data_IF_695327605537
#
_entry.id   IF_695327605537
#
_cell.length_a   1.000
_cell.length_b   1.000
_cell.length_c   1.000
_cell.angle_alpha   90.00
_cell.angle_beta   90.00
_cell.angle_gamma   90.00
#
_symmetry.space_group_name_H-M   'P 1'
#
loop_
_entity.id
_entity.type
_entity.pdbx_description
1 polymer ?
#
# COMPACT_ATOMS: atom_id res chain seq x y z
N UNK A 1 5.08 13.81 -12.94
CA UNK A 1 3.84 13.48 -13.94
C UNK A 1 2.35 13.90 -13.45
N UNK A 2 2.03 14.92 -13.04
CA UNK A 2 0.46 15.06 -12.49
C UNK A 2 -0.33 14.36 -13.77
N UNK A 3 -0.70 13.86 -14.93
CA UNK A 3 -1.89 14.33 -15.83
C UNK A 3 -3.18 14.26 -14.55
N UNK A 4 -4.18 15.32 -14.88
CA UNK A 4 -5.12 15.74 -13.62
C UNK A 4 -5.86 14.62 -14.15
N UNK A 5 -5.99 13.86 -15.27
CA UNK A 5 -7.07 12.41 -15.63
C UNK A 5 -6.41 11.20 -14.90
N UNK A 6 -5.07 11.45 -14.63
CA UNK A 6 -4.65 9.96 -13.55
C UNK A 6 -5.05 9.52 -12.16
N UNK A 7 -5.14 11.07 -11.85
CA UNK A 7 -5.23 11.30 -10.11
C UNK A 7 -6.86 10.54 -9.94
N UNK A 8 -7.81 10.91 -10.56
CA UNK A 8 -9.58 10.12 -10.70
C UNK A 8 -9.30 8.83 -11.02
N UNK A 9 -8.78 7.96 -11.76
CA UNK A 9 -9.14 6.52 -11.89
C UNK A 9 -8.51 6.02 -11.25
N UNK A 10 -10.31 5.51 -10.35
CA UNK A 10 -9.67 4.01 -9.11
C UNK A 10 -8.62 2.76 -9.31
N UNK A 11 -8.25 2.70 -10.58
CA UNK A 11 -7.51 1.49 -10.79
C UNK A 11 -6.03 2.26 -10.73
N UNK A 12 -5.93 3.28 -10.71
CA UNK A 12 -4.49 3.50 -10.91
C UNK A 12 -4.32 4.70 -10.02
N UNK A 13 -3.51 4.39 -8.43
CA UNK A 13 -3.09 5.24 -7.66
C UNK A 13 -1.98 5.90 -7.87
N UNK A 14 -1.31 7.09 -7.64
CA UNK A 14 0.18 7.95 -7.89
C UNK A 14 1.03 7.18 -7.55
N UNK A 15 0.95 6.08 -6.58
CA UNK A 15 1.98 5.01 -6.16
C UNK A 15 1.97 3.83 -6.36
N UNK A 16 0.97 3.05 -7.46
CA UNK A 16 0.66 2.07 -7.87
C UNK A 16 2.02 1.33 -8.66
N UNK A 17 2.43 0.09 -8.75
CA UNK A 17 3.55 -0.39 -9.42
C UNK A 17 3.88 0.17 -10.92
N UNK A 18 2.55 0.05 -11.09
CA UNK A 18 1.94 0.82 -12.65
C UNK A 18 2.68 1.94 -12.60
N UNK A 19 2.13 2.81 -12.31
CA UNK A 19 2.17 4.04 -12.43
C UNK A 19 4.10 5.09 -12.17
N UNK A 20 4.35 3.81 -11.12
CA UNK A 20 5.87 4.16 -10.69
C UNK A 20 6.24 3.47 -12.57
N UNK A 21 6.58 2.19 -12.56
CA UNK A 21 6.77 1.71 -13.99
C UNK A 21 6.46 2.84 -15.15
N UNK A 22 5.38 3.45 -15.41
CA UNK A 22 5.14 4.50 -16.36
C UNK A 22 6.44 5.61 -16.29
N UNK A 23 6.24 6.22 -14.75
CA UNK A 23 7.31 7.48 -14.65
C UNK A 23 8.52 6.62 -15.17
N UNK A 24 8.96 5.37 -14.87
CA UNK A 24 10.85 4.96 -15.08
C UNK A 24 10.83 5.04 -16.95
N UNK A 25 9.60 4.65 -17.30
CA UNK A 25 9.68 4.31 -18.86
C UNK A 25 9.37 5.96 -19.55
N UNK A 26 8.56 6.56 -18.86
CA UNK A 26 8.35 7.95 -20.26
C UNK A 26 8.62 8.98 -18.46
N UNK A 27 10.03 9.71 -19.09
CA UNK A 27 10.53 10.69 -18.55
C UNK A 27 9.34 11.99 -18.08
N UNK A 28 9.10 12.30 -19.62
CA UNK A 28 8.31 13.55 -19.44
C UNK A 28 6.72 13.32 -19.71
N UNK A 29 5.91 14.17 -19.78
CA UNK A 29 4.13 14.36 -20.01
C UNK A 29 4.23 13.87 -21.39
N UNK A 30 5.37 14.71 -22.37
CA UNK A 30 5.14 15.01 -23.57
C UNK A 30 5.61 13.57 -24.28
N UNK A 31 6.70 12.67 -23.60
CA UNK A 31 6.89 11.34 -24.17
C UNK A 31 5.73 10.61 -23.99
N UNK A 32 5.04 10.83 -23.35
CA UNK A 32 3.62 9.38 -22.80
C UNK A 32 2.70 10.23 -23.86
N UNK A 33 2.55 11.37 -23.91
CA UNK A 33 1.59 12.04 -24.77
C UNK A 33 1.69 11.84 -26.57
N UNK A 34 2.55 11.27 -26.80
CA UNK A 34 3.63 10.93 -28.18
C UNK A 34 3.66 9.50 -28.07
N UNK A 35 3.52 8.79 -27.13
CA UNK A 35 3.61 7.17 -26.84
C UNK A 35 2.74 6.67 -28.31
N UNK A 36 3.72 5.31 -28.30
CA UNK A 36 2.75 4.75 -29.77
C UNK A 36 2.00 3.64 -28.78
N UNK A 37 0.61 4.04 -28.91
CA UNK A 37 -0.70 3.14 -28.33
C UNK A 37 -0.57 1.49 -28.33
N UNK A 38 -0.05 1.02 -29.33
CA UNK A 38 0.01 -0.48 -29.65
C UNK A 38 1.23 -0.89 -28.22
N UNK A 39 2.38 -0.27 -28.18
CA UNK A 39 3.48 -0.19 -27.42
C UNK A 39 3.65 0.08 -25.88
N UNK A 40 2.51 1.19 -25.75
CA UNK A 40 2.02 1.79 -24.43
C UNK A 40 0.78 0.27 -23.80
N UNK A 41 0.03 -0.10 -24.84
CA UNK A 41 -1.03 -0.97 -24.63
C UNK A 41 0.03 -2.27 -24.20
N UNK A 42 0.50 -2.63 -24.53
CA UNK A 42 1.42 -3.93 -24.34
C UNK A 42 2.10 -3.74 -23.01
N UNK A 43 2.59 -2.27 -22.74
CA UNK A 43 3.35 -2.01 -21.29
C UNK A 43 2.66 -2.21 -20.08
N UNK A 44 1.44 -1.79 -20.47
CA UNK A 44 0.36 -1.67 -19.55
C UNK A 44 -0.15 -2.77 -19.25
N UNK A 45 -0.31 -3.80 -20.08
CA UNK A 45 -0.47 -5.23 -19.84
C UNK A 45 0.49 -6.40 -18.96
N UNK A 46 1.54 -5.86 -19.54
CA UNK A 46 3.17 -6.27 -18.90
C UNK A 46 2.81 -5.99 -17.79
N UNK A 47 2.58 -4.33 -17.34
CA UNK A 47 3.32 -3.96 -15.83
C UNK A 47 1.91 -3.86 -14.88
N UNK A 48 1.20 -4.01 -15.76
CA UNK A 48 -0.67 -4.00 -15.03
C UNK A 48 -1.14 -5.46 -14.27
N UNK A 49 -1.51 -5.07 -12.81
CA UNK A 49 -2.30 -6.09 -12.46
C UNK A 49 -3.50 -6.36 -12.88
N UNK A 50 -3.76 -7.23 -14.11
CA UNK A 50 -5.23 -7.46 -14.81
C UNK A 50 -6.21 -6.30 -14.93
N UNK A 51 -5.45 -5.61 -15.74
CA UNK A 51 -6.28 -4.99 -16.66
C UNK A 51 -7.48 -5.43 -17.12
N UNK A 52 -8.90 -4.96 -17.12
CA UNK A 52 -9.92 -5.41 -17.70
C UNK A 52 -9.90 -5.43 -19.14
N UNK A 53 -9.52 -3.90 -19.63
CA UNK A 53 -9.18 -3.93 -21.19
C UNK A 53 -7.78 -2.41 -20.98
N UNK A 54 -6.63 -3.26 -21.33
CA UNK A 54 -5.44 -2.48 -21.09
C UNK A 54 -5.32 -1.39 -22.26
N UNK A 55 -5.90 -1.74 -23.54
CA UNK A 55 -6.52 -0.60 -24.67
C UNK A 55 -7.03 0.49 -24.53
N UNK A 56 -8.29 0.00 -23.92
CA UNK A 56 -8.84 1.18 -23.26
C UNK A 56 -8.13 2.04 -22.16
N UNK A 57 -7.36 1.46 -21.87
CA UNK A 57 -6.29 2.48 -20.48
C UNK A 57 -5.37 2.82 -20.98
N UNK A 58 -4.75 2.44 -21.86
CA UNK A 58 -3.63 3.06 -22.69
C UNK A 58 -3.90 4.33 -23.60
N UNK A 59 -5.29 3.89 -23.99
CA UNK A 59 -5.88 5.60 -24.63
C UNK A 59 -6.26 6.41 -23.59
N UNK A 60 -6.68 6.20 -22.53
CA UNK A 60 -7.01 7.02 -21.49
C UNK A 60 -6.08 7.68 -20.93
N UNK A 61 -4.71 7.08 -20.49
CA UNK A 61 -3.55 7.50 -20.56
C UNK A 61 -2.95 8.64 -21.13
N UNK A 62 -2.63 8.39 -22.26
CA UNK A 62 -2.10 8.94 -23.44
C UNK A 62 -3.17 10.21 -23.42
N UNK A 63 -4.39 10.22 -23.13
CA UNK A 63 -5.55 11.40 -23.47
C UNK A 63 -5.34 12.38 -22.35
N UNK A 64 -5.07 11.79 -21.22
CA UNK A 64 -5.17 12.93 -20.03
C UNK A 64 -3.83 13.05 -20.02
N UNK A 65 -2.50 12.68 -20.64
CA UNK A 65 -1.10 13.45 -20.99
C UNK A 65 -1.37 14.49 -22.14
N UNK A 66 -2.19 14.37 -22.73
CA UNK A 66 -2.10 15.29 -23.95
C UNK A 66 -2.92 16.44 -23.33
N UNK A 67 -3.51 16.10 -22.06
CA UNK A 67 -4.85 17.32 -22.20
C UNK A 67 -3.48 17.79 -20.62
N UNK A 68 -2.79 17.22 -20.12
CA UNK A 68 -2.39 17.95 -19.34
C UNK A 68 -1.38 19.24 -19.17
N UNK A 69 -0.98 19.78 -18.43
CA UNK A 69 -0.73 20.66 -18.60
C UNK A 69 1.01 20.94 -18.49
N UNK A 70 1.59 21.52 -19.22
CA UNK A 70 3.13 21.96 -20.01
C UNK A 70 3.95 22.45 -18.82
N UNK A 71 4.82 22.41 -18.20
CA UNK A 71 5.60 23.05 -17.34
C UNK A 71 6.64 24.04 -18.11
N UNK A 72 7.43 25.03 -17.74
CA UNK A 72 8.00 25.28 -18.51
C UNK A 72 9.32 24.60 -18.21
N UNK A 73 10.01 24.45 -19.42
CA UNK A 73 11.71 23.42 -19.78
C UNK A 73 12.50 23.73 -18.76
N UNK A 74 13.09 24.38 -18.28
CA UNK A 74 13.89 24.88 -17.02
C UNK A 74 13.07 23.80 -15.85
N UNK A 75 12.05 24.36 -15.67
CA UNK A 75 11.12 23.84 -14.12
C UNK A 75 10.82 22.41 -14.56
N UNK A 76 10.90 21.59 -15.85
CA UNK A 76 10.14 20.47 -15.71
C UNK A 76 11.85 19.40 -15.34
N UNK A 77 12.44 19.83 -16.01
CA UNK A 77 14.05 19.21 -15.58
C UNK A 77 14.30 18.96 -14.43
N UNK A 78 14.27 20.22 -13.79
CA UNK A 78 14.07 19.96 -12.43
C UNK A 78 12.64 18.88 -11.57
N UNK A 79 12.13 19.28 -12.05
CA UNK A 79 10.59 18.31 -11.67
C UNK A 79 11.15 16.95 -11.73
N UNK A 80 11.79 16.53 -13.10
CA UNK A 80 12.12 14.98 -13.35
C UNK A 80 13.06 14.41 -12.99
N UNK A 81 14.08 15.12 -12.36
CA UNK A 81 15.27 14.95 -11.12
C UNK A 81 14.85 14.30 -10.32
N UNK A 82 13.76 15.45 -9.26
CA UNK A 82 13.25 15.12 -8.06
C UNK A 82 12.11 13.88 -8.31
N UNK A 83 11.79 12.99 -9.45
CA UNK A 83 10.39 12.47 -9.23
C UNK A 83 11.99 10.64 -9.76
N UNK A 84 12.80 11.44 -10.75
CA UNK A 84 13.89 10.23 -10.34
C UNK A 84 14.37 9.49 -9.30
N UNK A 85 14.81 10.59 -8.21
CA UNK A 85 15.48 10.69 -6.96
C UNK A 85 14.46 9.60 -6.04
N UNK A 86 13.47 10.42 -6.01
CA UNK A 86 12.16 9.92 -5.10
C UNK A 86 11.44 8.60 -5.52
N UNK A 87 12.18 8.33 -7.20
CA UNK A 87 11.65 6.89 -7.29
C UNK A 87 12.55 5.65 -7.03
N UNK A 88 13.93 6.31 -6.95
CA UNK A 88 14.84 5.22 -7.14
C UNK A 88 15.16 5.06 -5.49
N UNK A 89 14.35 6.10 -4.23
CA UNK A 89 14.73 5.89 -3.17
C UNK A 89 13.05 4.84 -2.98
N UNK A 90 12.47 4.76 -3.63
CA UNK A 90 11.11 3.63 -3.15
C UNK A 90 11.67 2.46 -3.44
N UNK A 91 12.32 2.12 -4.47
CA UNK A 91 12.81 0.85 -5.03
C UNK A 91 13.88 0.20 -4.07
N UNK A 92 14.86 1.43 -3.78
CA UNK A 92 15.93 0.72 -2.72
C UNK A 92 15.25 0.52 -1.14
N UNK A 93 14.12 0.96 -1.29
CA UNK A 93 13.30 0.71 0.17
C UNK A 93 12.42 -0.76 -0.06
N UNK A 94 11.57 -0.91 -1.16
CA UNK A 94 10.88 -1.75 -1.53
C UNK A 94 12.23 -3.17 -1.45
N UNK A 95 13.60 -3.05 -2.11
CA UNK A 95 14.71 -4.03 -1.89
C UNK A 95 14.71 -4.17 -0.42
N UNK A 96 14.73 -3.23 0.06
CA UNK A 96 15.40 -3.44 1.61
C UNK A 96 14.42 -4.42 2.17
N UNK A 97 12.55 -3.75 2.08
CA UNK A 97 11.72 -4.30 3.03
C UNK A 97 11.78 -6.02 2.89
N UNK A 98 12.01 -6.45 0.95
CA UNK A 98 11.73 -7.63 1.01
C UNK A 98 13.50 -8.58 1.53
N UNK A 99 14.40 -7.53 1.81
CA UNK A 99 15.73 -8.51 2.44
C UNK A 99 15.15 -8.40 3.97
N UNK A 100 14.47 -7.39 4.35
CA UNK A 100 14.16 -7.66 6.34
C UNK A 100 12.86 -8.46 6.45
N UNK A 101 12.05 -8.98 5.06
CA UNK A 101 10.76 -10.09 5.34
C UNK A 101 11.52 -11.36 5.26
N UNK A 102 12.67 -11.64 4.67
CA UNK A 102 13.20 -13.28 4.65
C UNK A 102 14.15 -12.97 5.72
N UNK A 103 14.39 -12.60 6.34
CA UNK A 103 15.29 -12.41 7.63
C UNK A 103 14.51 -12.89 8.81
N UNK A 104 12.90 -11.87 8.75
CA UNK A 104 12.07 -12.06 9.45
C UNK A 104 11.82 -13.72 9.50
N UNK A 105 11.29 -13.85 8.68
CA UNK A 105 10.85 -15.76 8.18
C UNK A 105 12.10 -16.87 8.74
N UNK A 106 13.10 -16.52 8.50
CA UNK A 106 14.41 -17.31 8.89
C UNK A 106 14.11 -17.09 10.48
N UNK A 107 14.19 -16.29 11.50
CA UNK A 107 14.52 -15.98 12.91
C UNK A 107 13.00 -16.47 13.05
N UNK A 108 11.88 -16.47 12.55
CA UNK A 108 10.43 -17.04 12.90
C UNK A 108 10.55 -18.13 12.47
N UNK A 109 11.05 -19.32 11.44
CA UNK A 109 10.61 -20.59 11.89
C UNK A 109 11.27 -21.51 13.06
N UNK A 110 12.65 -20.12 14.19
CA UNK A 110 12.99 -21.40 15.46
C UNK A 110 11.96 -21.35 16.31
N UNK A 111 10.56 -20.25 16.07
CA UNK A 111 9.84 -20.14 17.11
C UNK A 111 8.45 -20.73 16.98
N UNK A 112 8.25 -21.98 17.55
CA UNK A 112 7.12 -22.62 17.59
C UNK A 112 5.64 -21.94 17.76
N UNK A 113 5.03 -21.58 16.99
CA UNK A 113 3.61 -20.92 16.74
C UNK A 113 2.50 -22.02 16.04
N UNK A 114 1.31 -21.46 16.16
CA UNK A 114 0.49 -21.90 15.14
C UNK A 114 -0.28 -21.07 14.47
N UNK A 115 0.21 -19.63 14.74
CA UNK A 115 -0.68 -18.33 14.03
C UNK A 115 -0.52 -18.45 12.30
N UNK A 116 0.39 -19.24 11.72
CA UNK A 116 0.56 -19.59 10.44
C UNK A 116 -0.02 -20.71 10.29
N UNK A 117 -1.27 -21.21 10.81
CA UNK A 117 -2.65 -22.52 10.42
C UNK A 117 -3.58 -21.53 10.01
N UNK A 118 -3.61 -20.09 10.94
CA UNK A 118 -4.69 -19.33 10.42
C UNK A 118 -4.68 -18.65 8.82
N UNK A 119 -5.78 -18.99 8.00
CA UNK A 119 -5.92 -18.43 6.72
C UNK A 119 -5.38 -17.08 6.78
N UNK A 120 -4.60 -16.53 5.77
CA UNK A 120 -4.22 -15.13 5.72
C UNK A 120 -3.34 -14.67 6.55
N UNK A 121 -2.84 -15.27 7.58
CA UNK A 121 -1.46 -14.75 8.60
C UNK A 121 -0.59 -15.70 7.88
N UNK A 122 0.47 -14.74 7.61
CA UNK A 122 2.11 -15.15 6.91
C UNK A 122 2.87 -15.31 7.84
N UNK A 123 4.20 -15.69 7.62
CA UNK A 123 5.00 -15.32 8.49
C UNK A 123 5.39 -13.99 9.27
N UNK A 124 5.36 -12.89 8.41
CA UNK A 124 6.04 -11.98 8.50
C UNK A 124 4.62 -11.14 9.84
N UNK A 125 3.43 -11.66 9.45
CA UNK A 125 2.40 -11.01 10.02
C UNK A 125 2.36 -11.77 11.56
N UNK A 126 2.61 -13.49 11.34
CA UNK A 126 3.19 -13.67 12.51
C UNK A 126 4.28 -13.33 13.25
N UNK A 127 5.08 -13.36 12.93
CA UNK A 127 6.29 -12.47 13.37
C UNK A 127 6.17 -11.55 14.27
N UNK A 128 5.01 -10.61 13.49
CA UNK A 128 4.74 -9.23 13.95
C UNK A 128 3.78 -9.53 15.45
N UNK A 129 2.68 -10.14 15.14
CA UNK A 129 1.87 -10.46 16.14
C UNK A 129 2.29 -11.01 17.44
N UNK A 130 3.05 -12.22 17.14
CA UNK A 130 4.30 -12.24 18.70
C UNK A 130 5.43 -11.88 19.30
N UNK A 131 5.56 -10.90 18.27
CA UNK A 131 6.79 -9.63 19.26
C UNK A 131 6.12 -8.34 19.36
N UNK A 132 4.63 -8.35 19.13
CA UNK A 132 4.34 -7.37 20.01
C UNK A 132 3.45 -7.91 21.37
N UNK A 133 2.60 -8.89 21.37
CA UNK A 133 2.48 -9.82 22.38
C UNK A 133 3.69 -9.88 23.74
N UNK A 134 4.84 -10.73 23.35
CA UNK A 134 5.55 -11.23 23.76
C UNK A 134 5.01 -12.38 24.71
N UNK A 135 5.10 -12.17 25.69
CA UNK A 135 4.46 -13.42 26.39
C UNK A 135 3.33 -13.70 26.21
N UNK A 136 2.84 -14.56 26.09
CA UNK A 136 1.21 -14.98 26.06
C UNK A 136 0.67 -14.99 27.31
N UNK A 137 1.05 -15.52 28.20
CA UNK A 137 0.69 -15.72 29.79
C UNK A 137 0.41 -14.56 30.53
N UNK A 138 1.27 -13.88 30.40
CA UNK A 138 1.21 -12.04 31.09
C UNK A 138 -0.51 -12.11 30.49
N UNK A 139 -1.43 -12.48 30.07
CA UNK A 139 -2.76 -11.80 29.69
C UNK A 139 -3.41 -13.21 30.15
N UNK A 140 -4.38 -12.49 31.05
CA UNK A 140 -5.56 -13.74 31.75
C UNK A 140 -6.41 -14.06 30.78
N UNK A 141 -6.74 -13.56 29.62
CA UNK A 141 -7.53 -13.63 29.08
C UNK A 141 -7.90 -13.25 27.46
N UNK A 142 -8.42 -13.91 26.82
CA UNK A 142 -8.52 -13.51 25.19
C UNK A 142 -8.62 -11.40 25.21
N UNK A 143 -10.01 -11.07 25.96
CA UNK A 143 -10.21 -10.13 26.40
C UNK A 143 -9.01 -8.99 27.03
N UNK A 144 -8.20 -9.60 27.45
CA UNK A 144 -6.60 -8.96 27.85
C UNK A 144 -5.95 -8.45 26.91
N UNK A 145 -6.24 -9.28 25.69
CA UNK A 145 -4.96 -9.20 24.70
C UNK A 145 -6.21 -8.05 23.84
N UNK A 146 -7.22 -8.37 23.41
CA UNK A 146 -7.96 -7.56 22.68
C UNK A 146 -8.08 -5.75 23.03
N UNK A 147 -7.68 -5.80 24.50
CA UNK A 147 -7.89 -4.87 25.50
C UNK A 147 -6.87 -3.85 24.67
N UNK A 148 -5.31 -4.94 24.99
CA UNK A 148 -3.78 -4.45 24.92
C UNK A 148 -3.99 -3.76 23.94
N UNK A 149 -4.83 -4.40 22.79
CA UNK A 149 -4.67 -3.99 20.95
C UNK A 149 -5.50 -2.81 20.81
N UNK A 150 -6.66 -2.48 21.79
CA UNK A 150 -7.42 -1.97 21.69
C UNK A 150 -8.70 -1.97 20.97
N UNK A 151 -8.94 -2.72 20.85
CA UNK A 151 -9.66 -3.68 19.99
C UNK A 151 -11.12 -3.78 21.02
N UNK A 152 -11.72 -3.17 21.86
CA UNK A 152 -12.64 -2.61 22.73
C UNK A 152 -13.67 -1.58 21.91
N UNK A 153 -15.03 -1.72 22.52
CA UNK A 153 -15.76 -1.02 21.70
C UNK A 153 -16.51 0.11 23.32
N UNK A 154 -16.51 1.26 23.13
CA UNK A 154 -16.97 1.67 24.08
C UNK A 154 -18.46 1.89 24.56
N UNK A 155 -19.16 1.47 25.84
CA UNK A 155 -20.30 1.47 25.79
C UNK A 155 -20.93 2.59 25.78
N UNK A 156 -21.62 3.10 25.42
CA UNK A 156 -22.44 4.53 25.89
C UNK A 156 -23.69 4.45 26.33
N UNK A 157 -23.49 3.99 27.36
CA UNK A 157 -24.93 3.77 28.03
C UNK A 157 -25.65 4.72 29.23
N UNK A 158 -26.37 5.56 29.03
CA UNK A 158 -27.25 6.42 30.34
C UNK A 158 -28.64 6.08 30.79
N UNK A 159 -28.54 5.77 31.64
CA UNK A 159 -30.01 5.15 31.71
C UNK A 159 -30.73 4.01 31.00
N UNK A 160 -31.47 4.41 30.58
CA UNK A 160 -32.40 3.53 29.60
C UNK A 160 -31.98 3.99 28.25
N UNK A 161 -30.77 4.56 28.13
CA UNK A 161 -30.73 4.69 26.55
C UNK A 161 -29.48 3.92 26.32
N UNK A 162 -29.25 3.07 25.48
CA UNK A 162 -27.94 2.01 24.54
C UNK A 162 -28.00 3.16 23.36
N UNK A 163 -26.85 3.35 23.53
CA UNK A 163 -26.42 3.97 21.60
C UNK A 163 -26.30 2.68 20.48
N UNK A 164 -27.51 2.82 19.50
CA UNK A 164 -27.14 1.73 18.72
C UNK A 164 -25.31 1.50 17.59
N UNK A 165 -24.56 2.76 17.86
CA UNK A 165 -23.63 2.51 17.72
C UNK A 165 -21.88 2.88 18.47
N UNK A 166 -21.42 2.16 18.90
CA UNK A 166 -20.28 2.18 19.55
C UNK A 166 -19.22 2.19 18.65
N UNK A 167 -18.19 3.15 19.44
CA UNK A 167 -17.19 3.25 18.37
C UNK A 167 -15.82 2.49 19.31
N UNK A 168 -14.80 2.12 18.47
CA UNK A 168 -13.78 1.86 19.15
C UNK A 168 -13.06 2.09 19.54
N UNK A 169 -12.40 1.96 20.59
CA UNK A 169 -11.34 3.22 21.49
C UNK A 169 -10.35 3.28 20.83
N UNK A 170 -9.58 2.27 20.29
CA UNK A 170 -8.22 2.27 19.77
C UNK A 170 -7.07 2.59 20.20
N UNK A 171 -7.44 2.88 21.96
CA UNK A 171 -6.62 2.97 23.07
C UNK A 171 -5.69 1.89 23.38
N UNK A 172 -4.28 1.61 22.94
CA UNK A 172 -3.66 0.29 22.86
C UNK A 172 -2.62 0.21 22.33
N UNK A 173 -1.77 -1.12 22.07
CA UNK A 173 -0.54 -1.07 21.07
C UNK A 173 -1.45 -0.78 19.88
N UNK A 174 -1.05 0.07 19.05
CA UNK A 174 -1.56 0.14 17.62
C UNK A 174 -0.94 -0.69 16.40
N UNK A 175 0.41 -1.32 17.00
CA UNK A 175 0.98 -2.22 15.64
C UNK A 175 0.18 -3.46 15.79
N UNK A 176 -0.02 -3.84 17.19
CA UNK A 176 -0.43 -5.40 17.54
C UNK A 176 -1.92 -5.56 16.50
N UNK A 177 -2.93 -4.45 17.00
CA UNK A 177 -4.28 -3.90 16.01
C UNK A 177 -4.21 -4.10 14.83
N UNK A 178 -2.85 -3.39 14.36
CA UNK A 178 -2.73 -3.58 12.83
C UNK A 178 -2.45 -4.89 11.91
N UNK A 179 -1.71 -5.53 12.67
CA UNK A 179 -1.65 -7.18 12.52
C UNK A 179 -3.20 -7.78 12.50
N UNK A 180 -3.98 -7.53 13.37
CA UNK A 180 -5.18 -8.45 13.70
C UNK A 180 -6.57 -8.03 13.44
N UNK A 181 -6.11 -6.66 12.44
CA UNK A 181 -7.23 -6.25 11.41
C UNK A 181 -7.13 -6.38 9.61
N UNK A 182 -5.82 -6.32 9.84
CA UNK A 182 -5.36 -6.56 8.20
C UNK A 182 -5.65 -8.28 7.74
#
# INVERSE_FOLDING_TARGET
LKCSGMAQDKDIQNTSATTIALMEQFETVDDLANANLDELTVFIDEKGRNFADPAAKAKAIRSAARDSYRLPVTVNNSVNQAMAVSIASIRALEKQVKVLDKAIEHQFEIIPNTLTSIPGIGKVYSAGIIAEIGDIHRFESQASVAKYAGLVWNRNQSGDFEAEHSRMIKSGNRYLRYYLLE
#
